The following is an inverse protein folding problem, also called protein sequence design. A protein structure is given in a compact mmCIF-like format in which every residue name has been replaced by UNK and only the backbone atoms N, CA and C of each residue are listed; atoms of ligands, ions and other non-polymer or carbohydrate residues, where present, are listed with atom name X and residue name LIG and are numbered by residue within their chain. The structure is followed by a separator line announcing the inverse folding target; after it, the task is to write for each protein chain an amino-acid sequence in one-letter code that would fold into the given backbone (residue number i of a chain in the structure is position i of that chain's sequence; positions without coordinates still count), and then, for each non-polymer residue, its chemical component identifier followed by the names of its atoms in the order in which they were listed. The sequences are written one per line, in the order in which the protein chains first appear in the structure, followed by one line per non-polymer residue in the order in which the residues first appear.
data_IF_196101259617
#
_entry.id   IF_196101259617
#
_cell.length_a   1.000
_cell.length_b   1.000
_cell.length_c   1.000
_cell.angle_alpha   90.00
_cell.angle_beta   90.00
_cell.angle_gamma   90.00
#
_symmetry.space_group_name_H-M   'P 1'
#
loop_
_entity.id
_entity.type
_entity.pdbx_description
1 polymer ?
#
# COMPACT_ATOMS: atom_id res chain seq x y z
N UNK A 1 9.24 -13.16 7.76
CA UNK A 1 8.65 -12.47 6.09
C UNK A 1 8.90 -13.05 4.92
N UNK A 2 8.46 -13.35 4.25
CA UNK A 2 8.70 -14.34 3.04
C UNK A 2 9.04 -13.15 1.59
N UNK A 3 9.77 -12.73 0.95
CA UNK A 3 9.85 -12.09 0.13
C UNK A 3 9.34 -12.92 -1.33
N UNK A 4 8.50 -11.76 -2.05
CA UNK A 4 7.99 -12.01 -3.48
C UNK A 4 9.25 -11.84 -4.52
N UNK A 5 8.92 -12.19 -5.88
CA UNK A 5 9.82 -11.60 -7.14
C UNK A 5 9.70 -10.45 -7.15
N UNK A 6 8.31 -9.66 -6.87
CA UNK A 6 8.62 -8.51 -6.95
C UNK A 6 8.86 -7.69 -6.26
N UNK A 7 8.78 -7.79 -4.84
CA UNK A 7 9.38 -7.45 -3.50
C UNK A 7 11.00 -7.11 -3.66
N UNK A 8 11.31 -8.37 -4.32
CA UNK A 8 12.78 -8.08 -4.89
C UNK A 8 13.24 -7.45 -5.40
N UNK A 9 12.76 -7.31 -6.69
CA UNK A 9 12.78 -6.22 -7.82
C UNK A 9 13.11 -4.66 -7.56
N UNK A 10 11.90 -4.84 -6.44
CA UNK A 10 11.72 -3.30 -5.99
C UNK A 10 12.60 -3.47 -4.86
N UNK A 11 13.05 -3.95 -4.29
CA UNK A 11 14.43 -4.24 -3.37
C UNK A 11 15.56 -3.68 -3.78
N UNK A 12 15.54 -4.58 -5.06
CA UNK A 12 17.53 -4.13 -5.97
C UNK A 12 17.03 -2.11 -6.50
N UNK A 13 15.62 -1.84 -7.12
CA UNK A 13 15.69 -0.74 -7.75
C UNK A 13 15.51 0.01 -6.29
N UNK A 14 14.64 -0.18 -5.14
CA UNK A 14 14.86 0.94 -4.30
C UNK A 14 16.26 1.13 -3.42
N UNK A 15 16.91 0.09 -3.38
CA UNK A 15 18.46 -0.07 -2.60
C UNK A 15 19.41 0.97 -3.60
N UNK A 16 19.03 0.78 -4.93
CA UNK A 16 20.10 1.81 -5.84
C UNK A 16 19.28 3.01 -5.96
N UNK A 17 18.11 3.36 -6.32
CA UNK A 17 17.73 4.58 -6.05
C UNK A 17 17.93 5.31 -4.82
N UNK A 18 18.52 4.39 -3.38
CA UNK A 18 18.42 4.85 -2.03
C UNK A 18 19.91 5.41 -2.10
N UNK A 19 20.44 4.97 -2.89
CA UNK A 19 22.14 5.77 -2.76
C UNK A 19 22.49 6.79 -4.35
N UNK A 20 21.94 6.31 -5.23
CA UNK A 20 22.25 7.03 -6.48
C UNK A 20 21.09 7.91 -6.96
N UNK A 21 19.86 7.93 -6.52
CA UNK A 21 18.79 8.59 -7.13
C UNK A 21 18.90 10.18 -6.02
N UNK A 22 17.62 10.98 -6.07
CA UNK A 22 17.21 11.72 -5.17
C UNK A 22 16.20 11.33 -3.98
N UNK A 23 14.82 11.76 -3.75
CA UNK A 23 13.93 11.47 -3.26
C UNK A 23 12.91 12.05 -4.24
N UNK A 24 12.70 12.51 -5.53
CA UNK A 24 11.78 12.56 -6.44
C UNK A 24 12.32 11.39 -7.01
N UNK A 25 12.82 10.58 -6.99
CA UNK A 25 13.29 9.56 -7.51
C UNK A 25 12.32 8.11 -6.86
N UNK A 26 12.35 7.99 -5.41
CA UNK A 26 12.35 7.41 -4.52
C UNK A 26 10.42 7.52 -4.56
N UNK A 27 10.15 9.57 -4.97
CA UNK A 27 8.28 9.00 -4.94
C UNK A 27 8.03 8.73 -6.06
N UNK A 28 8.76 8.73 -6.84
CA UNK A 28 8.59 8.25 -8.65
C UNK A 28 8.15 6.78 -8.83
N UNK A 29 9.48 5.69 -7.72
CA UNK A 29 9.47 4.01 -7.41
C UNK A 29 7.57 4.56 -6.58
N UNK A 30 7.48 4.81 -5.68
CA UNK A 30 6.74 4.66 -4.43
C UNK A 30 5.68 4.60 -5.60
N UNK A 31 5.03 5.69 -6.53
CA UNK A 31 3.91 5.71 -7.51
C UNK A 31 3.97 5.14 -8.58
N UNK A 32 4.96 4.25 -8.96
CA UNK A 32 5.09 3.01 -10.01
C UNK A 32 5.17 2.09 -9.35
N UNK A 33 5.12 2.01 -7.96
CA UNK A 33 4.52 0.82 -6.75
C UNK A 33 2.83 0.27 -6.78
N UNK A 34 2.26 1.72 -7.19
CA UNK A 34 0.68 1.78 -6.97
C UNK A 34 -0.18 0.60 -8.04
N UNK A 35 0.56 1.12 -9.10
CA UNK A 35 -0.20 0.11 -10.45
C UNK A 35 0.16 -1.54 -9.70
N UNK A 36 1.34 -2.13 -9.05
CA UNK A 36 0.80 -3.34 -8.73
C UNK A 36 0.61 -3.67 -7.30
N UNK A 37 -1.04 -2.67 -6.77
CA UNK A 37 -1.44 -2.67 -5.68
C UNK A 37 -2.14 -3.82 -5.40
N UNK A 38 -2.76 -4.70 -7.02
CA UNK A 38 -3.44 -6.10 -6.37
C UNK A 38 -2.00 -7.16 -5.82
N UNK A 39 -0.93 -7.21 -6.06
CA UNK A 39 -0.13 -7.72 -5.76
C UNK A 39 0.73 -7.82 -4.06
N UNK A 40 1.35 -9.01 -3.98
CA UNK A 40 2.08 -8.70 -2.72
C UNK A 40 4.01 -8.46 -2.78
N UNK A 41 4.25 -7.73 -2.30
CA UNK A 41 5.97 -7.52 -2.22
C UNK A 41 6.32 -8.42 -0.62
N UNK A 42 5.89 -8.69 -0.37
CA UNK A 42 6.12 -9.46 1.31
C UNK A 42 5.36 -10.11 1.51
N UNK A 43 5.18 -11.61 2.01
CA UNK A 43 4.24 -12.04 2.71
C UNK A 43 4.68 -12.49 4.37
N UNK A 44 3.71 -11.95 4.97
CA UNK A 44 3.69 -11.64 6.63
C UNK A 44 2.54 -13.33 7.03
N UNK A 45 3.16 -13.98 7.05
CA UNK A 45 2.71 -15.86 7.44
C UNK A 45 2.05 -15.47 9.23
N UNK A 46 2.87 -14.87 9.50
CA UNK A 46 2.68 -14.49 11.62
C UNK A 46 1.59 -13.40 11.46
N UNK A 47 1.13 -12.78 10.94
CA UNK A 47 0.47 -11.88 10.63
C UNK A 47 -0.99 -12.27 9.91
N UNK A 48 -1.36 -13.60 10.03
CA UNK A 48 -2.30 -14.22 9.50
C UNK A 48 -2.83 -14.65 8.29
N UNK A 49 -1.42 -14.32 7.60
CA UNK A 49 -1.61 -14.81 5.81
C UNK A 49 -1.54 -13.38 4.97
N UNK A 50 -0.67 -12.08 6.02
CA UNK A 50 -1.12 -10.99 5.61
C UNK A 50 -0.15 -10.52 4.40
N UNK A 51 0.20 -9.49 3.20
CA UNK A 51 0.57 -9.44 3.05
C UNK A 51 0.97 -7.79 2.63
N UNK A 52 2.51 -6.71 1.97
CA UNK A 52 2.86 -5.98 2.28
C UNK A 52 2.54 -5.78 1.02
N UNK A 53 1.38 -4.75 0.62
CA UNK A 53 2.03 -3.99 -0.95
C UNK A 53 3.34 -3.46 -1.58
N UNK A 54 3.36 -3.75 -2.76
CA UNK A 54 4.39 -2.81 -3.37
C UNK A 54 5.03 -1.61 -2.67
N UNK A 55 3.42 -0.63 -2.45
CA UNK A 55 3.81 0.97 -2.64
C UNK A 55 4.43 0.88 -1.11
N UNK A 56 3.66 0.57 0.51
CA UNK A 56 4.05 0.42 1.26
C UNK A 56 5.38 0.13 1.60
N UNK A 57 6.03 -0.81 0.64
CA UNK A 57 7.30 -1.64 0.65
C UNK A 57 8.77 -0.71 0.34
N UNK A 58 7.95 0.11 -1.26
CA UNK A 58 8.95 0.42 -1.22
C UNK A 58 9.25 2.29 -0.52
N UNK A 59 8.37 2.56 -0.12
CA UNK A 59 8.19 3.79 0.96
C UNK A 59 8.72 3.95 1.72
N UNK A 60 9.59 2.27 2.62
CA UNK A 60 10.71 1.81 3.53
C UNK A 60 11.83 2.51 2.97
N UNK A 61 12.03 2.11 1.75
CA UNK A 61 13.56 2.64 0.98
C UNK A 61 13.85 4.51 0.37
N UNK A 62 12.21 5.79 0.54
CA UNK A 62 11.95 6.46 0.12
C UNK A 62 12.39 7.16 1.80
N UNK A 63 12.06 6.45 2.96
CA UNK A 63 12.52 6.59 4.39
C UNK A 63 13.75 6.93 5.00
N UNK A 64 14.13 5.63 4.52
CA UNK A 64 15.40 5.28 4.57
C UNK A 64 16.65 6.28 3.79
N UNK A 65 16.46 6.90 3.17
CA UNK A 65 16.85 7.75 2.05
C UNK A 65 17.17 9.39 2.59
N UNK A 66 16.26 9.42 3.54
CA UNK A 66 16.44 10.56 4.67
C UNK A 66 16.98 10.29 5.83
N UNK A 67 17.70 9.50 5.96
CA UNK A 67 18.63 9.37 7.30
C UNK A 67 19.36 8.94 6.64
N UNK A 68 19.95 9.33 5.43
CA UNK A 68 21.70 9.19 5.00
C UNK A 68 22.28 10.75 5.10
N UNK A 69 23.78 10.42 5.58
CA UNK A 69 24.52 11.55 5.78
C UNK A 69 24.15 12.90 5.14
N UNK A 70 24.13 12.70 3.70
CA UNK A 70 24.10 13.82 2.69
C UNK A 70 22.47 14.76 2.11
N UNK A 71 21.97 13.84 3.11
CA UNK A 71 20.00 14.51 3.44
C UNK A 71 20.33 15.23 4.67
N UNK A 72 20.26 16.85 4.18
CA UNK A 72 19.82 17.86 5.57
C UNK A 72 18.76 18.13 5.18
N UNK A 73 17.73 17.15 4.89
CA UNK A 73 16.15 17.31 5.05
C UNK A 73 15.51 17.26 6.41
N UNK A 74 16.39 16.33 7.16
CA UNK A 74 16.22 15.97 8.63
C UNK A 74 15.38 17.64 9.15
N UNK A 75 15.85 18.92 9.19
CA UNK A 75 15.96 19.66 9.02
C UNK A 75 14.17 20.51 8.42
N UNK A 76 14.15 20.29 7.42
CA UNK A 76 12.71 20.11 6.32
C UNK A 76 12.15 19.72 6.87
N UNK A 77 12.36 18.73 7.61
CA UNK A 77 10.83 17.09 8.43
C UNK A 77 9.77 17.95 8.99
N UNK A 78 10.53 19.10 9.62
CA UNK A 78 9.19 20.26 10.10
C UNK A 78 8.31 20.70 9.71
N UNK A 79 8.64 21.28 7.94
CA UNK A 79 8.00 22.19 7.31
C UNK A 79 7.27 20.60 6.52
N UNK A 80 7.63 19.64 6.30
CA UNK A 80 6.58 18.52 6.14
C UNK A 80 5.26 17.89 6.51
N UNK A 81 6.17 17.78 8.13
CA UNK A 81 5.03 17.53 9.07
C UNK A 81 3.92 18.36 9.46
N UNK A 82 4.11 19.99 9.23
CA UNK A 82 3.33 20.88 9.34
C UNK A 82 2.22 20.92 7.98
N UNK A 83 2.93 21.01 7.18
CA UNK A 83 2.17 20.94 5.64
C UNK A 83 1.19 19.64 5.67
N UNK A 84 1.68 18.65 6.26
CA UNK A 84 0.57 17.40 6.26
C UNK A 84 -0.47 17.30 7.30
N UNK A 85 -0.20 17.94 8.66
CA UNK A 85 -0.33 18.20 9.68
C UNK A 85 -2.39 17.81 9.93
N UNK A 86 -3.15 18.20 8.73
CA UNK A 86 -4.11 17.51 8.63
C UNK A 86 -4.64 16.22 8.22
N UNK A 87 -3.66 15.62 7.94
CA UNK A 87 -3.60 14.26 7.22
C UNK A 87 -2.71 13.53 8.59
N UNK A 88 -2.10 14.14 9.49
CA UNK A 88 -1.21 13.75 10.88
C UNK A 88 -2.46 13.73 11.74
N UNK A 89 -3.35 14.59 12.02
CA UNK A 89 -4.78 13.71 12.89
C UNK A 89 -5.40 12.87 12.17
N UNK A 90 -5.62 13.02 10.95
CA UNK A 90 -6.83 11.98 10.06
C UNK A 90 -6.48 10.81 10.40
N UNK A 91 -5.23 10.77 10.48
CA UNK A 91 -4.44 9.17 10.74
C UNK A 91 -4.24 8.76 12.26
N UNK A 92 -3.90 9.71 13.09
CA UNK A 92 -4.07 9.23 14.50
C UNK A 92 -5.22 9.44 14.70
N UNK A 93 -6.85 10.06 14.81
CA UNK A 93 -8.27 9.66 14.64
C UNK A 93 -8.40 8.23 13.82
N UNK A 94 -7.59 7.57 13.31
CA UNK A 94 -7.70 6.36 12.28
C UNK A 94 -7.15 5.88 12.94
N UNK A 95 -5.96 5.64 13.93
CA UNK A 95 -5.20 4.76 14.57
C UNK A 95 -5.92 4.55 15.29
N UNK A 96 -6.64 5.37 16.04
CA UNK A 96 -7.09 5.50 17.94
C UNK A 96 -8.12 4.54 17.71
N UNK A 97 -9.27 4.87 16.39
CA UNK A 97 -10.37 4.52 15.95
C UNK A 97 -9.64 2.52 15.83
N UNK A 98 -9.15 2.14 15.07
CA UNK A 98 -8.35 0.68 14.85
C UNK A 98 -8.20 -0.03 16.05
N UNK A 99 -7.46 0.37 17.03
CA UNK A 99 -6.94 0.02 18.09
C UNK A 99 -7.84 -0.16 19.29
N UNK A 100 -9.06 1.05 19.55
CA UNK A 100 -9.67 1.35 20.41
C UNK A 100 -11.17 0.71 20.38
N UNK A 101 -11.77 1.19 18.85
CA UNK A 101 -13.26 1.12 18.93
C UNK A 101 -13.32 -0.67 18.44
N UNK A 102 -12.69 -2.04 18.31
CA UNK A 102 -13.31 -2.55 18.71
C UNK A 102 -13.35 -3.58 19.64
N UNK A 103 -12.12 -3.25 20.69
CA UNK A 103 -12.53 -3.40 22.43
C UNK A 103 -13.41 -2.66 22.97
N UNK A 104 -14.29 -1.14 22.26
CA UNK A 104 -15.40 -0.24 22.83
C UNK A 104 -16.82 -0.42 22.37
N UNK A 105 -16.84 -1.38 21.12
CA UNK A 105 -18.21 -1.79 20.85
C UNK A 105 -18.15 -3.30 20.28
N UNK A 106 -17.21 -4.03 21.08
CA UNK A 106 -17.28 -5.54 20.95
C UNK A 106 -18.82 -6.11 21.14
N UNK A 107 -19.05 -6.99 20.44
CA UNK A 107 -20.24 -7.30 20.43
C UNK A 107 -21.29 -6.75 20.67
N UNK A 108 -21.65 -5.23 20.29
CA UNK A 108 -22.68 -3.78 20.02
C UNK A 108 -22.63 -4.02 18.77
N UNK A 109 -21.78 -3.91 18.04
CA UNK A 109 -21.92 -3.73 16.73
C UNK A 109 -21.25 -4.69 15.76
N UNK A 110 -22.25 -5.09 14.35
CA UNK A 110 -22.19 -6.56 13.43
C UNK A 110 -21.58 -5.61 12.09
N UNK A 111 -19.89 -6.27 12.01
CA UNK A 111 -19.63 -5.69 10.59
C UNK A 111 -18.85 -7.24 9.64
N UNK A 112 -18.99 -6.34 8.17
CA UNK A 112 -19.03 -7.59 7.34
C UNK A 112 -17.24 -7.51 7.45
N UNK A 113 -17.30 -9.00 7.86
CA UNK A 113 -15.79 -9.79 7.63
C UNK A 113 -15.15 -9.78 6.22
N UNK A 114 -13.93 -8.81 6.54
CA UNK A 114 -12.82 -8.45 5.46
C UNK A 114 -11.92 -10.07 5.20
N UNK A 115 -12.38 -10.85 5.39
CA UNK A 115 -11.46 -12.45 5.53
C UNK A 115 -13.06 -13.22 5.79
N UNK A 116 -13.21 -14.48 5.27
CA UNK A 116 -13.76 -15.52 5.55
C UNK A 116 -12.80 -16.43 7.00
N UNK A 117 -13.51 -15.98 7.95
CA UNK A 117 -12.43 -16.24 9.29
C UNK A 117 -13.88 -16.90 9.99
N UNK A 118 -13.45 -18.48 10.41
CA UNK A 118 -14.87 -19.29 10.66
C UNK A 118 -16.15 -19.60 10.04
N UNK A 119 -17.36 -19.55 10.91
CA UNK A 119 -18.12 -19.78 10.00
C UNK A 119 -19.01 -18.84 9.63
N UNK A 120 -18.25 -17.73 8.51
CA UNK A 120 -18.55 -17.28 7.33
C UNK A 120 -18.88 -17.94 6.29
N UNK A 121 -20.01 -18.44 5.82
CA UNK A 121 -20.39 -19.26 4.31
C UNK A 121 -20.22 -18.12 3.12
N UNK A 122 -20.71 -16.99 3.61
CA UNK A 122 -20.84 -16.06 2.51
C UNK A 122 -20.25 -14.75 2.55
N UNK A 123 -20.23 -13.56 1.84
CA UNK A 123 -19.01 -12.54 1.71
C UNK A 123 -20.02 -11.39 2.76
N UNK A 124 -21.25 -11.37 2.97
CA UNK A 124 -21.88 -10.40 3.37
C UNK A 124 -22.86 -10.76 4.71
N UNK A 125 -22.13 -12.05 5.35
CA UNK A 125 -22.23 -12.64 6.53
C UNK A 125 -21.55 -11.47 7.50
N UNK A 126 -21.69 -11.24 8.80
CA UNK A 126 -21.18 -10.35 9.98
C UNK A 126 -21.25 -10.88 11.09
N UNK A 127 -20.04 -10.71 11.57
CA UNK A 127 -19.42 -10.88 12.82
C UNK A 127 -19.63 -9.54 13.94
N UNK A 128 -19.40 -10.22 14.87
CA UNK A 128 -19.35 -9.08 15.95
C UNK A 128 -17.76 -8.54 15.70
N UNK A 129 -18.01 -7.05 15.66
CA UNK A 129 -16.62 -6.33 15.79
C UNK A 129 -15.84 -6.82 16.82
N UNK A 130 -14.26 -6.98 16.80
CA UNK A 130 -13.78 -7.78 17.15
C UNK A 130 -11.91 -7.16 16.81
N UNK A 131 -11.32 -7.05 18.23
CA UNK A 131 -9.64 -6.66 17.53
C UNK A 131 -9.16 -7.82 16.67
N UNK A 132 -9.00 -7.50 15.75
CA UNK A 132 -8.20 -8.63 14.49
C UNK A 132 -6.97 -7.56 13.60
N UNK A 133 -6.14 -8.57 12.86
CA UNK A 133 -5.01 -8.28 12.70
C UNK A 133 -4.99 -7.73 11.54
N UNK A 134 -6.59 -7.34 10.75
CA UNK A 134 -6.45 -6.54 9.71
C UNK A 134 -6.45 -4.70 10.47
N UNK A 135 -6.52 -4.51 11.83
CA UNK A 135 -6.53 -3.18 12.86
C UNK A 135 -5.49 -2.69 12.99
N UNK A 136 -4.09 -3.71 13.06
CA UNK A 136 -2.50 -3.45 12.40
C UNK A 136 -2.21 -3.19 11.21
N UNK A 137 -2.86 -4.05 10.09
CA UNK A 137 -2.90 -3.69 8.92
C UNK A 137 -3.47 -1.85 8.47
N UNK A 138 -4.30 -1.89 8.79
CA UNK A 138 -4.97 -0.41 8.51
C UNK A 138 -3.79 0.84 9.25
N UNK A 139 -3.68 0.58 10.80
CA UNK A 139 -2.80 1.33 11.33
C UNK A 139 -1.88 1.45 10.98
N UNK A 140 -0.43 0.62 10.53
CA UNK A 140 0.67 0.19 9.24
C UNK A 140 0.24 1.84 8.04
N UNK A 141 -1.12 1.07 7.62
CA UNK A 141 -1.18 1.97 6.09
C UNK A 141 -1.23 3.33 6.51
N UNK A 142 -2.12 3.79 7.57
CA UNK A 142 -2.30 5.07 7.61
C UNK A 142 -1.29 5.74 8.01
N UNK A 143 -0.20 5.65 9.25
CA UNK A 143 0.80 5.66 9.46
C UNK A 143 2.03 5.93 8.07
N UNK A 144 1.68 5.03 7.33
CA UNK A 144 2.69 4.53 5.86
C UNK A 144 2.10 6.13 4.94
N UNK A 145 0.59 6.34 5.17
CA UNK A 145 0.12 7.61 3.78
C UNK A 145 0.84 9.05 4.71
N UNK A 146 1.34 8.91 5.99
CA UNK A 146 1.42 10.40 6.73
C UNK A 146 2.92 10.53 6.19
N UNK A 147 3.48 9.16 6.42
CA UNK A 147 5.51 9.20 5.82
C UNK A 147 4.92 9.49 4.17
N UNK A 148 3.88 9.05 3.42
CA UNK A 148 4.20 9.11 1.76
C UNK A 148 4.25 10.89 1.80
N UNK A 149 3.49 11.52 2.66
CA UNK A 149 2.92 13.02 2.48
C UNK A 149 4.42 13.86 2.97
N UNK A 150 4.72 13.38 3.51
CA UNK A 150 6.09 13.77 4.09
C UNK A 150 7.12 13.07 3.34
N UNK A 151 7.60 11.88 2.87
CA UNK A 151 8.18 11.90 1.06
C UNK A 151 7.99 12.57 0.09
N UNK A 152 6.25 13.27 -0.24
CA UNK A 152 5.84 13.74 -1.25
C UNK A 152 6.40 15.25 -0.82
N UNK A 153 6.37 16.07 0.35
CA UNK A 153 6.48 17.22 0.44
C UNK A 153 7.94 17.70 -0.11
N UNK A 154 8.90 16.40 0.94
CA UNK A 154 10.83 16.89 0.15
C UNK A 154 11.01 16.64 -0.92
N UNK A 155 10.18 15.76 -1.55
CA UNK A 155 10.53 15.31 -2.83
C UNK A 155 9.91 16.78 -4.15
N UNK A 156 8.75 17.19 -3.52
CA UNK A 156 8.55 18.60 -4.73
C UNK A 156 9.28 19.59 -4.30
N UNK A 157 10.24 19.56 -3.52
CA UNK A 157 11.60 20.62 -3.26
C UNK A 157 12.34 20.73 -4.32
N UNK A 158 12.93 19.43 -4.70
CA UNK A 158 13.83 19.44 -6.50
C UNK A 158 13.49 20.28 -7.39
N UNK A 159 14.55 20.60 -7.85
CA UNK A 159 14.09 21.17 -9.21
C UNK A 159 13.68 20.97 -10.41
N UNK A 160 12.60 20.95 -10.62
CA UNK A 160 11.74 20.24 -11.91
C UNK A 160 10.74 19.18 -11.30
N UNK A 161 10.68 19.02 -9.93
CA UNK A 161 9.58 17.66 -9.34
C UNK A 161 8.66 18.06 -9.96
N UNK A 162 8.01 18.87 -10.01
CA UNK A 162 5.99 18.94 -10.68
C UNK A 162 6.40 19.04 -11.64
N UNK A 163 7.47 18.74 -12.77
CA UNK A 163 7.65 18.85 -14.18
C UNK A 163 7.49 17.09 -13.92
N UNK A 164 8.10 16.66 -13.40
CA UNK A 164 8.43 15.03 -13.48
C UNK A 164 7.84 14.43 -12.52
N UNK A 165 6.88 15.09 -11.66
CA UNK A 165 5.57 14.07 -10.90
C UNK A 165 4.74 14.24 -11.68
N UNK A 166 4.19 15.21 -12.66
CA UNK A 166 2.70 14.79 -13.80
C UNK A 166 3.57 14.57 -14.74
N UNK A 167 4.08 13.86 -15.28
CA UNK A 167 4.56 13.40 -16.33
C UNK A 167 4.94 11.96 -16.23
N UNK A 168 5.56 11.61 -14.66
CA UNK A 168 4.94 10.13 -14.35
C UNK A 168 3.43 9.67 -13.81
N UNK A 169 2.38 10.77 -13.35
CA UNK A 169 1.15 10.66 -13.29
C UNK A 169 0.46 10.45 -14.58
N UNK A 170 0.63 11.15 -15.49
CA UNK A 170 -0.20 10.62 -17.11
C UNK A 170 0.44 9.54 -17.18
N UNK A 171 2.00 9.20 -16.91
CA UNK A 171 2.19 7.73 -18.14
C UNK A 171 1.44 7.02 -16.84
N UNK A 172 1.65 6.69 -16.01
CA UNK A 172 0.57 5.74 -14.55
C UNK A 172 -0.89 6.01 -15.16
N UNK A 173 -1.15 7.21 -15.47
CA UNK A 173 -3.12 6.80 -15.78
C UNK A 173 -3.05 6.36 -16.97
N UNK A 174 -2.07 6.41 -18.14
CA UNK A 174 -2.35 5.27 -18.93
C UNK A 174 -2.23 4.13 -19.03
N UNK A 175 -1.43 3.90 -17.98
CA UNK A 175 -0.91 2.26 -18.14
C UNK A 175 -1.71 1.48 -17.07
N UNK A 176 -2.89 2.31 -16.19
CA UNK A 176 -4.10 2.13 -15.34
C UNK A 176 -4.91 1.72 -16.26
N UNK A 177 -5.08 2.86 -17.12
CA UNK A 177 -6.55 2.81 -18.48
C UNK A 177 -6.48 1.68 -19.22
N UNK A 178 -5.40 1.61 -19.68
CA UNK A 178 -5.00 0.42 -20.90
C UNK A 178 -4.88 -1.27 -20.33
N UNK A 179 -4.25 -1.05 -18.83
CA UNK A 179 -4.51 -2.63 -18.56
C UNK A 179 -5.87 -2.72 -17.93
N UNK A 180 -6.65 -1.67 -16.99
CA UNK A 180 -7.96 -1.96 -16.87
C UNK A 180 -9.07 -2.15 -18.06
N UNK A 181 -8.75 -1.90 -18.95
CA UNK A 181 -9.47 -2.04 -20.49
C UNK A 181 -8.97 -3.24 -20.87
N UNK A 182 -7.41 -3.93 -21.23
CA UNK A 182 -7.29 -5.26 -21.46
C UNK A 182 -7.49 -6.17 -20.40
N UNK A 183 -7.76 -6.06 -18.83
CA UNK A 183 -8.38 -6.86 -18.00
C UNK A 183 -10.06 -7.21 -18.25
N UNK A 184 -10.65 -6.24 -18.62
CA UNK A 184 -12.21 -6.12 -18.86
C UNK A 184 -12.25 -7.31 -20.03
N UNK A 185 -11.45 -7.09 -21.04
CA UNK A 185 -11.94 -7.71 -22.81
C UNK A 185 -11.14 -8.96 -22.47
N UNK A 186 -10.04 -9.28 -21.79
CA UNK A 186 -9.68 -10.56 -21.71
C UNK A 186 -10.11 -11.55 -20.77
N UNK A 187 -10.77 -10.88 -19.80
CA UNK A 187 -11.46 -11.71 -19.40
C UNK A 187 -12.22 -13.21 -19.45
N UNK A 188 -12.01 -14.56 -19.22
CA UNK A 188 -12.02 -15.63 -19.77
C UNK A 188 -11.28 -15.96 -20.45
N UNK A 189 -11.09 -15.14 -21.03
CA UNK A 189 -9.94 -16.02 -22.37
C UNK A 189 -8.71 -16.65 -21.50
N UNK A 190 -8.11 -17.42 -22.37
CA UNK A 190 -6.63 -18.28 -22.26
C UNK A 190 -5.25 -17.24 -21.55
N UNK A 191 -5.50 -15.72 -21.65
CA UNK A 191 -4.84 -14.88 -21.71
C UNK A 191 -5.37 -14.16 -20.29
N UNK A 192 -6.05 -14.64 -19.54
CA UNK A 192 -6.96 -13.81 -18.01
C UNK A 192 -5.32 -14.11 -17.36
N UNK A 193 -4.78 -15.09 -17.41
CA UNK A 193 -3.48 -15.84 -16.45
C UNK A 193 -2.30 -14.77 -16.70
N UNK A 194 -2.26 -14.01 -17.72
CA UNK A 194 -1.23 -12.79 -17.30
C UNK A 194 -1.78 -11.60 -16.85
N UNK A 195 -3.10 -11.17 -16.82
CA UNK A 195 -3.39 -10.25 -15.67
C UNK A 195 -3.48 -10.52 -14.35
N UNK A 196 -3.92 -12.33 -14.06
CA UNK A 196 -3.51 -12.57 -12.59
C UNK A 196 -2.18 -12.91 -12.14
N UNK A 197 -0.86 -13.17 -12.93
CA UNK A 197 0.26 -12.90 -12.12
C UNK A 197 0.31 -11.36 -11.69
N UNK A 198 -0.10 -10.14 -12.00
CA UNK A 198 -0.48 -8.96 -11.75
C UNK A 198 -1.08 -9.28 -10.29
N UNK A 199 -1.48 -9.78 -9.79
CA UNK A 199 -3.45 -10.15 -9.03
C UNK A 199 -3.12 -11.15 -8.15
N UNK A 200 -1.39 -11.09 -7.37
CA UNK A 200 -1.12 -11.95 -6.29
C UNK A 200 -1.43 -11.80 -4.41
N UNK A 201 -1.86 -10.70 -4.52
CA UNK A 201 -1.89 -10.09 -3.01
C UNK A 201 -3.36 -11.27 -2.00
N UNK A 202 -3.18 -11.39 -1.55
CA UNK A 202 -3.89 -12.13 -0.62
C UNK A 202 -5.14 -11.74 0.23
N UNK A 203 -5.81 -10.73 -0.76
CA UNK A 203 -7.13 -10.24 -0.41
C UNK A 203 -8.10 -10.45 -1.40
N UNK A 204 -8.95 -11.26 -0.67
CA UNK A 204 -10.11 -11.94 -1.32
C UNK A 204 -11.27 -11.04 -1.62
N UNK A 205 -11.37 -9.94 -1.63
CA UNK A 205 -11.56 -9.12 -2.50
C UNK A 205 -11.32 -8.59 -4.12
N UNK A 206 -10.59 -9.09 -4.34
CA UNK A 206 -10.25 -9.01 -5.56
C UNK A 206 -10.58 -9.83 -6.74
N UNK A 207 -11.42 -11.23 -6.30
CA UNK A 207 -11.89 -12.55 -6.97
C UNK A 207 -13.78 -12.02 -6.50
N UNK A 208 -13.82 -11.43 -5.98
CA UNK A 208 -15.45 -11.86 -4.92
C UNK A 208 -15.74 -12.89 -5.35
N UNK A 209 -14.70 -13.70 -4.33
CA UNK A 209 -15.10 -15.36 -4.24
C UNK A 209 -15.12 -15.04 -2.63
N UNK A 210 -15.49 -15.85 -1.45
CA UNK A 210 -15.47 -16.07 -0.48
C UNK A 210 -14.63 -16.46 0.05
N UNK A 211 -13.71 -17.47 -0.73
CA UNK A 211 -12.72 -18.46 -0.35
C UNK A 211 -11.22 -18.14 -1.76
N UNK A 212 -11.36 -17.49 -2.79
CA UNK A 212 -10.45 -17.02 -3.62
C UNK A 212 -10.60 -18.43 -3.92
N UNK A 213 -10.12 -18.84 -5.29
CA UNK A 213 -9.70 -20.10 -6.39
C UNK A 213 -9.43 -20.95 -5.57
N UNK A 214 -10.43 -22.14 -4.86
CA UNK A 214 -9.98 -23.39 -4.68
C UNK A 214 -10.11 -24.18 -6.06
N UNK A 215 -8.66 -24.58 -6.12
CA UNK A 215 -8.58 -25.80 -6.82
C UNK A 215 -7.53 -26.24 -6.15
#
# INVERSE_FOLDING_TARGET
MILTHIGLVIAIIGIFLMFRGGMMDMLLLVMACTLLGGSAAAQLPALGGSSVPPAPFALVFALARMTLPNSQRWREARGAIRANAWLAIYALYGVLAATMAPSFFRDSIQVTAMRATGPTRTLFDTVPLAPSPQNVTVTVYLLGTVCAGIVAYLAMQEEGAGRRFVKMGVIMAWIHATLGVLAAVLKGTPFDLLVDVLRNANYTQTDQTAYGWCA
#
